data_IF_151622494841
#
_entry.id   IF_151622494841
#
_cell.length_a   1.000
_cell.length_b   1.000
_cell.length_c   1.000
_cell.angle_alpha   90.00
_cell.angle_beta   90.00
_cell.angle_gamma   90.00
#
_symmetry.space_group_name_H-M   'P 1'
#
loop_
_entity.id
_entity.type
_entity.pdbx_description
1 polymer ?
#
# COMPACT_ATOMS: atom_id res chain seq x y z
N UNK A 1 -9.09 7.75 -4.20
CA UNK A 1 -7.81 6.99 -4.42
C UNK A 1 -7.65 6.79 -5.39
N UNK A 2 -6.24 7.20 -5.97
CA UNK A 2 -5.68 7.34 -6.81
C UNK A 2 -4.82 5.69 -7.64
N UNK A 3 -5.46 4.99 -8.24
CA UNK A 3 -4.32 3.28 -8.78
C UNK A 3 -3.28 4.04 -9.90
N UNK A 4 -2.04 3.10 -9.24
CA UNK A 4 -1.05 3.54 -10.20
C UNK A 4 -0.88 1.70 -10.81
N UNK A 5 -0.43 1.65 -12.31
CA UNK A 5 0.12 0.51 -12.83
C UNK A 5 1.49 0.51 -13.18
N UNK A 6 1.26 -0.87 -12.64
CA UNK A 6 3.00 -1.14 -13.09
C UNK A 6 3.40 -2.75 -13.62
N UNK A 7 3.95 -2.73 -14.52
CA UNK A 7 3.98 -4.13 -15.50
C UNK A 7 2.89 -4.68 -15.25
N UNK A 8 1.74 -4.01 -15.63
CA UNK A 8 0.87 -4.95 -15.95
C UNK A 8 -0.34 -5.34 -14.54
N UNK A 9 -0.06 -4.91 -13.05
CA UNK A 9 -0.41 -4.77 -12.12
C UNK A 9 -1.00 -3.66 -12.13
N UNK A 10 -1.98 -3.81 -11.07
CA UNK A 10 -2.79 -2.45 -10.35
C UNK A 10 -2.26 -2.16 -9.28
N UNK A 11 -1.79 -1.13 -9.00
CA UNK A 11 -1.22 -0.74 -7.40
C UNK A 11 -2.17 0.20 -6.40
N UNK A 12 -2.99 -0.20 -5.84
CA UNK A 12 -3.54 0.45 -4.89
C UNK A 12 -3.10 1.00 -3.18
N UNK A 13 -2.48 2.46 -2.98
CA UNK A 13 -1.84 2.54 -1.43
C UNK A 13 -3.21 3.29 -0.65
N UNK A 14 -3.25 2.19 0.45
CA UNK A 14 -4.24 2.28 1.11
C UNK A 14 -3.34 3.23 2.48
N UNK A 15 -3.77 4.36 2.93
CA UNK A 15 -3.02 5.37 3.60
C UNK A 15 -3.77 5.52 4.42
N UNK A 16 -3.68 5.54 5.90
CA UNK A 16 -4.36 5.48 6.87
C UNK A 16 -3.99 6.05 8.31
N UNK A 17 -4.45 7.25 9.32
CA UNK A 17 -4.29 7.56 10.16
C UNK A 17 -4.14 6.52 10.86
N UNK A 18 -2.64 6.63 12.06
CA UNK A 18 -2.17 5.97 13.27
C UNK A 18 -3.24 5.68 14.50
N UNK A 19 -3.33 6.71 14.82
CA UNK A 19 -4.25 6.64 15.91
C UNK A 19 -5.37 6.83 15.60
N UNK A 20 -6.36 6.07 16.12
CA UNK A 20 -7.91 6.71 15.89
C UNK A 20 -8.31 7.90 16.23
N UNK A 21 -9.12 8.56 16.00
CA UNK A 21 -9.44 9.96 16.26
C UNK A 21 -10.01 9.78 17.94
N UNK A 22 -9.88 10.09 18.75
CA UNK A 22 -10.41 10.30 20.23
C UNK A 22 -11.22 11.43 20.08
N UNK A 23 -12.71 10.41 20.71
CA UNK A 23 -13.99 11.23 20.74
C UNK A 23 -13.58 12.37 20.88
N UNK A 24 -13.26 13.66 20.37
CA UNK A 24 -13.34 15.22 21.10
C UNK A 24 -12.06 15.95 20.92
N UNK A 25 -10.80 15.02 20.56
CA UNK A 25 -10.21 16.25 20.14
C UNK A 25 -9.37 15.94 18.26
N UNK A 26 -9.59 17.19 18.25
CA UNK A 26 -9.23 17.33 16.70
C UNK A 26 -8.65 16.36 16.41
N UNK A 27 -8.42 16.22 14.61
CA UNK A 27 -7.54 15.38 14.09
C UNK A 27 -6.45 15.16 14.21
N UNK A 28 -6.04 15.01 15.38
CA UNK A 28 -4.01 14.69 15.47
C UNK A 28 -4.07 14.31 14.40
N UNK A 29 -3.08 14.88 13.54
CA UNK A 29 -1.88 14.65 12.53
C UNK A 29 -0.53 14.18 13.23
N UNK A 30 -0.28 14.56 14.85
CA UNK A 30 0.93 14.36 14.98
C UNK A 30 1.25 12.82 15.19
N UNK A 31 0.36 12.28 15.48
CA UNK A 31 0.48 10.56 15.87
C UNK A 31 1.02 9.69 13.96
N UNK A 32 1.19 10.70 12.75
CA UNK A 32 1.43 10.13 11.66
C UNK A 32 0.42 9.07 10.56
N UNK A 33 0.94 8.42 9.65
CA UNK A 33 -0.03 7.95 9.06
C UNK A 33 0.57 6.29 8.99
N UNK A 34 -0.12 5.61 9.08
CA UNK A 34 0.37 3.97 8.60
C UNK A 34 0.32 3.66 6.89
N UNK A 35 0.54 2.70 6.35
CA UNK A 35 0.27 2.57 5.20
C UNK A 35 0.20 0.93 5.03
N UNK A 36 -0.76 0.88 3.96
CA UNK A 36 -0.81 -0.81 3.12
C UNK A 36 -0.79 -0.52 1.81
N UNK A 37 -0.52 -1.36 0.77
CA UNK A 37 -0.77 -1.28 0.05
C UNK A 37 -1.68 -2.63 -0.49
N UNK A 38 -2.50 -2.75 -1.76
CA UNK A 38 -3.30 -3.80 -2.70
C UNK A 38 -2.23 -4.34 -4.03
N UNK A 39 -2.15 -4.68 -4.46
CA UNK A 39 -1.68 -5.31 -5.39
C UNK A 39 -2.89 -6.11 -6.17
N UNK A 40 -3.16 -6.00 -7.52
CA UNK A 40 -3.83 -7.12 -8.41
C UNK A 40 -3.22 -7.39 -9.64
N UNK A 41 -3.21 -7.93 -10.19
CA UNK A 41 -3.38 -9.00 -11.30
C UNK A 41 -4.71 -9.08 -11.75
N UNK A 42 -4.59 -8.11 -12.94
CA UNK A 42 -5.99 -8.54 -13.53
C UNK A 42 -5.74 -9.90 -14.98
N UNK A 43 -5.78 -10.61 -14.64
CA UNK A 43 -5.93 -11.77 -15.83
C UNK A 43 -7.14 -11.83 -16.97
N UNK A 44 -7.07 -12.55 -17.78
CA UNK A 44 -8.42 -12.80 -18.50
C UNK A 44 -9.59 -13.82 -18.27
N UNK A 45 -8.89 -14.53 -16.92
CA UNK A 45 -9.66 -15.59 -16.36
C UNK A 45 -9.85 -15.54 -15.01
N UNK A 46 -8.95 -15.14 -14.35
CA UNK A 46 -8.42 -15.00 -12.70
C UNK A 46 -8.13 -13.33 -12.32
N UNK A 47 -8.60 -12.63 -11.53
CA UNK A 47 -7.84 -11.83 -10.78
C UNK A 47 -7.19 -12.34 -10.12
N UNK A 48 -6.17 -12.24 -9.81
CA UNK A 48 -5.41 -12.40 -8.42
C UNK A 48 -5.05 -10.52 -7.54
N UNK A 49 -5.31 -10.94 -6.27
CA UNK A 49 -4.89 -9.84 -5.72
C UNK A 49 -4.44 -9.92 -3.77
N UNK A 50 -3.48 -9.29 -3.73
CA UNK A 50 -3.02 -9.50 -1.91
C UNK A 50 -2.64 -8.24 -1.60
N UNK A 51 -3.04 -8.03 -0.31
CA UNK A 51 -2.77 -6.70 0.44
C UNK A 51 -1.58 -7.00 1.35
N UNK A 52 0.05 -6.11 1.78
CA UNK A 52 0.14 -5.86 2.35
C UNK A 52 0.20 -5.13 2.67
N UNK A 53 0.40 -4.62 4.59
CA UNK A 53 0.68 -3.87 5.27
C UNK A 53 2.57 -3.59 5.11
N UNK A 54 2.80 -2.16 5.46
CA UNK A 54 4.04 -1.80 5.24
C UNK A 54 4.42 -1.43 6.86
N UNK A 55 4.89 -2.43 7.28
CA UNK A 55 5.76 -3.11 9.03
C UNK A 55 6.80 -1.67 8.94
N UNK A 56 6.31 -0.57 9.08
CA UNK A 56 7.82 0.50 9.60
C UNK A 56 7.42 0.60 10.83
N UNK A 57 8.66 0.52 11.59
CA UNK A 57 8.92 0.47 13.04
C UNK A 57 8.47 2.40 13.63
N UNK A 58 8.40 3.43 12.97
CA UNK A 58 7.64 4.57 13.43
C UNK A 58 6.80 4.91 11.72
N UNK A 59 5.80 5.57 12.08
CA UNK A 59 4.73 5.66 11.41
C UNK A 59 5.36 7.05 10.19
N UNK A 60 4.51 7.38 9.21
CA UNK A 60 4.89 8.15 8.11
C UNK A 60 4.33 9.37 9.09
N UNK A 61 5.12 10.38 8.75
CA UNK A 61 5.16 12.05 8.74
C UNK A 61 4.02 12.82 7.78
N UNK A 62 3.79 11.93 7.26
CA UNK A 62 3.16 12.93 6.00
C UNK A 62 2.60 11.48 5.15
N UNK A 63 0.68 11.56 4.40
CA UNK A 63 0.27 10.35 3.70
C UNK A 63 0.97 10.52 2.32
N UNK A 64 1.78 11.55 2.14
CA UNK A 64 2.41 11.57 0.69
C UNK A 64 3.85 10.83 0.83
N UNK A 65 4.74 10.82 1.70
CA UNK A 65 5.37 10.15 2.51
C UNK A 65 4.95 8.55 1.85
N UNK A 66 3.77 8.36 2.93
CA UNK A 66 2.97 6.91 2.70
C UNK A 66 3.03 6.26 1.71
N UNK A 67 2.29 7.22 1.11
CA UNK A 67 1.93 6.73 -0.24
C UNK A 67 3.06 6.56 -1.36
N UNK A 68 4.36 7.20 -1.15
CA UNK A 68 5.48 6.71 -1.80
C UNK A 68 5.75 5.65 -1.68
N UNK A 69 6.24 5.18 -0.02
CA UNK A 69 6.76 4.09 0.45
C UNK A 69 6.18 3.04 0.16
N UNK A 70 4.55 2.92 -0.29
CA UNK A 70 3.73 2.02 -0.60
C UNK A 70 3.58 1.25 -2.27
N UNK A 71 4.31 2.72 -3.00
CA UNK A 71 4.65 2.89 -4.49
C UNK A 71 5.69 1.75 -4.51
N UNK A 72 6.85 2.05 -3.80
CA UNK A 72 8.15 1.92 -3.55
C UNK A 72 8.13 -0.10 -3.27
N UNK A 73 7.68 -0.13 -1.71
CA UNK A 73 7.25 -1.55 -1.63
C UNK A 73 6.83 -2.62 -2.81
N UNK A 74 5.23 -2.21 -3.46
CA UNK A 74 5.04 -2.57 -4.50
C UNK A 74 5.52 -3.26 -5.80
N UNK A 75 6.24 -2.29 -5.97
CA UNK A 75 7.58 -2.26 -7.03
C UNK A 75 7.89 -2.85 -7.14
N UNK A 76 8.61 -3.43 -5.78
CA UNK A 76 9.81 -4.11 -5.27
C UNK A 76 9.46 -5.26 -5.40
N UNK A 77 8.00 -5.63 -4.44
CA UNK A 77 7.79 -7.25 -4.91
C UNK A 77 7.02 -7.50 -6.12
N UNK A 78 6.67 -6.92 -7.22
CA UNK A 78 6.43 -7.03 -8.76
C UNK A 78 7.79 -7.58 -9.23
N UNK A 79 8.81 -6.43 -9.08
CA UNK A 79 10.33 -7.11 -9.57
C UNK A 79 10.82 -7.97 -8.97
N UNK A 80 10.88 -8.60 -7.63
CA UNK A 80 11.27 -9.78 -7.32
C UNK A 80 10.67 -11.22 -7.43
N UNK A 81 9.81 -11.15 -7.78
CA UNK A 81 8.71 -12.28 -8.40
C UNK A 81 8.51 -12.16 -9.70
N UNK A 82 9.56 -11.68 -10.69
CA UNK A 82 9.12 -10.94 -12.23
C UNK A 82 7.66 -10.75 -12.73
N UNK A 83 7.39 -10.02 -12.00
CA UNK A 83 5.74 -10.15 -12.23
C UNK A 83 4.93 -11.42 -12.44
N UNK A 84 5.56 -12.37 -12.90
CA UNK A 84 4.46 -13.75 -13.13
C UNK A 84 4.64 -14.51 -12.09
N UNK A 85 5.12 -14.28 -11.19
CA UNK A 85 5.37 -15.61 -9.94
C UNK A 85 5.43 -14.66 -8.64
N UNK A 86 4.23 -13.83 -9.14
CA UNK A 86 3.91 -13.21 -7.41
C UNK A 86 2.89 -13.98 -6.36
N UNK A 87 2.19 -14.93 -6.87
CA UNK A 87 2.04 -15.77 -5.77
C UNK A 87 2.71 -16.73 -5.23
N UNK A 88 2.57 -17.49 -3.97
CA UNK A 88 3.35 -19.13 -3.77
C UNK A 88 2.06 -20.10 -3.74
N UNK A 89 2.31 -20.96 -4.73
CA UNK A 89 1.62 -22.14 -4.45
C UNK A 89 1.32 -22.89 -3.47
#
# INVERSE_FOLDING_TARGET
MSMHLYRGFEIYPLIYQHAKPVAGSGRNYDDGFDAAVRICLRGPELTCSDTFKLNEATPFLTSGAARRASLEFAQGMIDRHDGENWMPS
#
